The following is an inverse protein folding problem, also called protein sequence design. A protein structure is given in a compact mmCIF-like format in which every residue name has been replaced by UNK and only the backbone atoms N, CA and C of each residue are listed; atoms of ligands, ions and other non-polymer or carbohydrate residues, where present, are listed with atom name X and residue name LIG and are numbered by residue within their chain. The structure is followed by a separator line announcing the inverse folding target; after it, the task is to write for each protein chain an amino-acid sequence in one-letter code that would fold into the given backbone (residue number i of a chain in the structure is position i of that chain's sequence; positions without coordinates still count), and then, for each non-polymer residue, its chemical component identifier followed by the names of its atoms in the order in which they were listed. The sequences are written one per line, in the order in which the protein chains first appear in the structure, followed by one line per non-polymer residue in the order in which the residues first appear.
data_IF_237227339392
#
_entry.id   IF_237227339392
#
_cell.length_a   1.000
_cell.length_b   1.000
_cell.length_c   1.000
_cell.angle_alpha   90.00
_cell.angle_beta   90.00
_cell.angle_gamma   90.00
#
_symmetry.space_group_name_H-M   'P 1'
#
loop_
_entity.id
_entity.type
_entity.pdbx_description
1 polymer ?
#
# COMPACT_ATOMS: atom_id res chain seq x y z
N UNK A 1 -15.40 22.61 -19.09
CA UNK A 1 -14.73 21.68 -19.23
C UNK A 1 -14.73 20.65 -19.39
N UNK A 2 -14.20 19.77 -20.12
CA UNK A 2 -14.89 18.37 -21.10
C UNK A 2 -14.37 17.38 -19.85
N UNK A 3 -15.67 16.46 -19.73
CA UNK A 3 -15.17 15.27 -18.89
C UNK A 3 -14.89 14.47 -19.87
N UNK A 4 -13.37 14.00 -19.65
CA UNK A 4 -12.74 12.86 -20.30
C UNK A 4 -13.55 11.87 -19.98
N UNK A 5 -13.70 11.11 -21.41
CA UNK A 5 -14.24 9.35 -21.24
C UNK A 5 -13.52 8.67 -19.70
N UNK A 6 -14.10 7.92 -19.05
CA UNK A 6 -13.38 6.93 -18.15
C UNK A 6 -12.78 5.81 -19.09
N UNK A 7 -11.14 5.36 -18.83
CA UNK A 7 -11.31 4.62 -19.71
C UNK A 7 -10.72 3.03 -18.52
N UNK A 8 -11.89 2.32 -18.52
CA UNK A 8 -12.19 1.28 -18.04
C UNK A 8 -11.03 0.49 -18.15
N UNK A 9 -10.58 -0.11 -19.55
CA UNK A 9 -9.43 -1.37 -19.48
C UNK A 9 -7.91 -0.41 -18.66
N UNK A 10 -7.88 0.75 -19.04
CA UNK A 10 -6.42 1.02 -18.21
C UNK A 10 -6.40 1.26 -17.12
N UNK A 11 -7.86 1.71 -16.10
CA UNK A 11 -7.83 1.71 -14.87
C UNK A 11 -7.25 0.11 -14.32
N UNK A 12 -8.12 -0.65 -14.90
CA UNK A 12 -8.38 -2.03 -13.93
C UNK A 12 -6.63 -2.66 -14.66
N UNK A 13 -5.77 -2.40 -15.87
CA UNK A 13 -4.91 -2.81 -15.93
C UNK A 13 -3.81 -2.27 -14.45
N UNK A 14 -4.31 -0.72 -14.77
CA UNK A 14 -3.14 -0.22 -13.75
C UNK A 14 -4.05 -0.64 -12.02
N UNK A 15 -5.14 -1.19 -11.45
CA UNK A 15 -5.30 -1.49 -10.43
C UNK A 15 -4.47 -3.12 -9.93
N UNK A 16 -4.76 -3.88 -11.37
CA UNK A 16 -4.31 -4.87 -10.96
C UNK A 16 -2.61 -5.43 -11.05
N UNK A 17 -2.18 -3.82 -11.87
CA UNK A 17 -0.48 -4.39 -12.03
C UNK A 17 -0.12 -3.71 -10.22
N UNK A 18 -0.29 -2.96 -10.13
CA UNK A 18 -0.48 -2.14 -8.96
C UNK A 18 -0.78 -3.29 -7.73
N UNK A 19 -0.87 -3.86 -7.33
CA UNK A 19 -1.38 -4.73 -6.12
C UNK A 19 -0.29 -5.91 -6.72
N UNK A 20 -0.94 -6.30 -8.02
CA UNK A 20 0.25 -7.85 -7.86
C UNK A 20 1.91 -7.14 -7.79
N UNK A 21 2.46 -6.06 -8.25
CA UNK A 21 3.90 -5.74 -8.29
C UNK A 21 3.87 -5.37 -6.07
N UNK A 22 2.98 -5.09 -5.52
CA UNK A 22 3.36 -4.28 -4.56
C UNK A 22 3.62 -6.07 -3.52
N UNK A 23 2.49 -6.48 -3.99
CA UNK A 23 2.22 -8.44 -2.99
C UNK A 23 3.72 -8.90 -3.53
N UNK A 24 4.38 -8.94 -4.54
CA UNK A 24 5.48 -9.66 -5.18
C UNK A 24 6.85 -9.07 -4.34
N UNK A 25 6.77 -7.77 -4.64
CA UNK A 25 8.02 -6.96 -3.93
C UNK A 25 8.18 -7.49 -2.14
N UNK A 26 7.12 -7.28 -1.67
CA UNK A 26 6.72 -8.01 -0.42
C UNK A 26 6.76 -8.85 -0.15
N UNK A 27 6.38 -10.13 -0.50
CA UNK A 27 6.95 -11.72 -0.74
C UNK A 27 8.66 -11.60 -1.20
N UNK A 28 9.41 -10.88 -1.86
CA UNK A 28 11.37 -11.05 -2.28
C UNK A 28 11.46 -10.48 -1.01
N UNK A 29 10.50 -9.21 -0.65
CA UNK A 29 11.35 -8.54 0.75
C UNK A 29 11.37 -9.30 1.89
N UNK A 30 10.52 -10.02 2.10
CA UNK A 30 10.13 -10.70 3.51
C UNK A 30 11.21 -12.38 3.00
N UNK A 31 11.68 -12.70 2.36
CA UNK A 31 12.50 -13.37 1.87
C UNK A 31 14.25 -13.56 2.12
N UNK A 32 14.39 -12.39 1.26
CA UNK A 32 15.76 -11.76 0.85
C UNK A 32 16.27 -10.79 1.54
N UNK A 33 15.85 -10.05 2.67
CA UNK A 33 15.83 -9.00 3.37
C UNK A 33 15.61 -9.47 5.20
N UNK A 34 15.68 -10.53 5.39
CA UNK A 34 15.84 -10.93 6.50
C UNK A 34 16.69 -11.44 7.07
N UNK A 35 16.94 -11.22 8.22
CA UNK A 35 16.06 -10.75 9.48
C UNK A 35 15.28 -9.16 9.57
N UNK A 36 14.37 -8.95 10.31
CA UNK A 36 14.58 -7.33 10.23
C UNK A 36 14.97 -6.53 10.20
N UNK A 37 14.70 -4.95 10.16
CA UNK A 37 15.52 -3.75 10.55
C UNK A 37 17.36 -3.95 10.03
N UNK A 38 17.57 -4.62 9.19
CA UNK A 38 18.73 -4.85 8.69
C UNK A 38 19.01 -3.97 7.36
N UNK A 39 19.62 -2.75 7.32
CA UNK A 39 19.97 -1.49 6.42
C UNK A 39 20.71 -2.73 5.00
N UNK A 40 20.18 -2.90 3.85
CA UNK A 40 20.81 -3.21 2.54
C UNK A 40 20.84 -2.01 1.03
N UNK A 41 22.33 -1.06 1.30
CA UNK A 41 22.76 0.18 0.80
C UNK A 41 22.09 -0.34 -1.23
N UNK A 42 21.57 0.26 -1.46
CA UNK A 42 21.77 0.19 -2.98
C UNK A 42 22.19 1.24 -4.37
N UNK A 43 22.08 2.65 -3.40
CA UNK A 43 22.40 3.45 -3.71
C UNK A 43 23.62 4.32 -3.07
N UNK A 44 24.91 4.08 -2.72
CA UNK A 44 25.42 4.60 -1.77
C UNK A 44 24.67 4.99 -0.08
N UNK A 45 24.86 6.11 0.43
CA UNK A 45 24.08 6.73 1.24
C UNK A 45 22.63 7.34 1.27
N UNK A 46 21.75 7.18 0.05
CA UNK A 46 20.77 7.80 -0.60
C UNK A 46 19.52 6.49 -0.93
N UNK A 47 19.71 5.70 -0.76
CA UNK A 47 18.98 4.07 -1.13
C UNK A 47 19.21 3.18 -0.56
N UNK A 48 18.52 2.76 0.49
CA UNK A 48 18.53 1.13 1.18
C UNK A 48 16.97 0.65 0.88
N UNK A 49 17.37 -0.61 1.57
CA UNK A 49 16.45 -1.09 1.35
C UNK A 49 16.16 -1.89 2.79
N UNK A 50 14.92 -2.02 3.67
CA UNK A 50 15.01 -3.02 5.11
C UNK A 50 13.64 -3.11 5.16
N UNK A 51 13.65 -4.33 5.63
CA UNK A 51 12.61 -4.99 5.89
C UNK A 51 12.05 -4.72 6.95
N UNK A 52 10.95 -4.08 7.36
CA UNK A 52 10.03 -3.47 8.58
C UNK A 52 8.56 -4.12 8.38
N UNK A 53 7.95 -4.74 9.77
CA UNK A 53 6.79 -4.79 9.53
C UNK A 53 5.99 -4.08 10.52
N UNK A 54 5.51 -2.97 9.93
CA UNK A 54 5.04 -1.37 10.40
C UNK A 54 3.09 -1.65 11.00
N UNK A 55 3.33 -2.33 12.20
CA UNK A 55 2.01 -2.54 12.85
C UNK A 55 1.18 -1.05 13.23
N UNK A 56 1.76 0.23 13.51
CA UNK A 56 1.94 1.47 13.70
C UNK A 56 1.16 1.99 12.70
N UNK A 57 1.23 1.96 11.25
CA UNK A 57 1.02 2.95 10.34
C UNK A 57 1.72 4.15 9.91
N UNK A 58 1.39 5.29 9.12
CA UNK A 58 2.44 5.92 8.68
C UNK A 58 2.47 7.09 10.29
N UNK A 59 1.40 6.63 10.82
CA UNK A 59 2.00 7.83 11.97
C UNK A 59 2.55 7.05 13.52
N UNK A 60 2.62 6.16 13.58
CA UNK A 60 3.05 5.27 14.83
C UNK A 60 1.98 5.05 15.78
N UNK A 61 0.79 5.14 15.26
CA UNK A 61 -0.21 4.65 15.86
C UNK A 61 -0.40 3.08 15.90
N UNK A 62 -0.34 2.66 17.27
CA UNK A 62 -0.27 1.48 18.03
C UNK A 62 -1.27 1.01 19.45
N UNK A 63 -2.18 0.56 18.96
CA UNK A 63 -3.12 -0.07 19.58
C UNK A 63 -3.51 -1.55 19.51
N UNK A 64 -1.99 -1.99 19.78
CA UNK A 64 -1.96 -3.33 20.58
C UNK A 64 -2.80 -4.10 19.25
N UNK A 65 -3.05 -5.31 19.45
CA UNK A 65 -3.51 -6.19 18.42
C UNK A 65 -4.95 -5.62 17.83
N UNK A 66 -5.50 -4.83 18.07
CA UNK A 66 -6.57 -4.01 17.70
C UNK A 66 -6.19 -3.15 16.33
N UNK A 67 -5.25 -3.18 16.11
CA UNK A 67 -4.32 -1.85 15.27
C UNK A 67 -4.81 -2.53 14.08
N UNK A 68 -4.45 -3.93 13.78
CA UNK A 68 -4.99 -4.50 12.29
C UNK A 68 -6.00 -4.22 12.17
N UNK A 69 -7.33 -4.69 12.53
CA UNK A 69 -8.77 -4.26 12.51
C UNK A 69 -8.97 -2.99 12.31
N UNK A 70 -8.60 -2.23 13.30
CA UNK A 70 -9.10 -1.11 13.36
C UNK A 70 -8.63 -0.13 11.61
N UNK A 71 -7.29 -0.75 11.53
CA UNK A 71 -6.83 0.20 10.11
C UNK A 71 -7.57 -0.19 8.40
N UNK A 72 -7.75 -1.41 9.09
CA UNK A 72 -8.97 -2.82 7.91
C UNK A 72 -9.75 -1.57 7.31
N UNK A 73 -10.62 -1.52 8.74
CA UNK A 73 -11.84 -0.84 8.77
C UNK A 73 -11.63 0.15 8.47
N UNK A 74 -11.03 0.98 8.48
CA UNK A 74 -10.94 2.51 8.01
C UNK A 74 -10.84 2.51 6.70
N UNK A 75 -9.62 1.65 6.17
CA UNK A 75 -9.56 1.28 4.81
C UNK A 75 -10.70 0.89 4.15
N UNK A 76 -11.80 0.20 4.62
CA UNK A 76 -12.74 -0.06 4.05
C UNK A 76 -13.92 0.73 3.96
N UNK A 77 -14.32 1.52 4.80
CA UNK A 77 -14.69 2.74 4.84
C UNK A 77 -14.33 3.87 4.13
N UNK A 78 -13.12 4.09 4.11
CA UNK A 78 -12.33 4.96 3.25
C UNK A 78 -12.79 4.33 0.93
N UNK A 79 -12.72 3.05 1.17
CA UNK A 79 -13.05 2.83 -0.33
C UNK A 79 -14.70 2.77 -0.56
N UNK A 80 -15.23 2.92 0.93
CA UNK A 80 -16.86 3.24 0.24
C UNK A 80 -17.18 4.69 0.26
N UNK A 81 -16.80 5.17 0.94
CA UNK A 81 -16.61 7.06 0.42
C UNK A 81 -15.99 7.17 -0.91
N UNK A 82 -15.04 6.55 -1.24
CA UNK A 82 -14.34 6.73 -2.30
C UNK A 82 -15.12 6.87 -3.48
N UNK A 83 -15.75 5.28 -3.43
CA UNK A 83 -16.97 4.61 -4.22
C UNK A 83 -18.23 5.34 -4.52
N UNK A 84 -19.01 6.58 -3.45
CA UNK A 84 -19.78 6.81 -3.69
C UNK A 84 -19.35 8.44 -4.61
N UNK A 85 -18.47 8.35 -4.03
CA UNK A 85 -17.95 9.89 -4.63
C UNK A 85 -17.98 9.89 -6.04
N UNK A 86 -17.15 8.78 -6.37
CA UNK A 86 -16.83 8.21 -8.04
C UNK A 86 -18.52 8.14 -8.49
N UNK A 87 -19.45 7.38 -7.48
CA UNK A 87 -20.89 7.64 -8.34
C UNK A 87 -21.43 9.06 -8.38
N UNK A 88 -21.09 9.50 -7.69
CA UNK A 88 -21.88 11.29 -7.31
C UNK A 88 -21.37 12.16 -8.51
N UNK A 89 -19.90 11.61 -9.18
CA UNK A 89 -19.43 12.61 -10.22
C UNK A 89 -19.71 12.13 -11.82
#
# INVERSE_FOLDING_TARGET
MESAKPNTPLFWATLIAVVALDLVTKLIAATMLAPQHVPHEILGNHLRLTLVYNPGAAFGLNLGIYSRWIFMALTAGALIILARLYQAT
#
